data_IF_289053357746
#
_entry.id   IF_289053357746
#
_cell.length_a   1.000
_cell.length_b   1.000
_cell.length_c   1.000
_cell.angle_alpha   90.00
_cell.angle_beta   90.00
_cell.angle_gamma   90.00
#
_symmetry.space_group_name_H-M   'P 1'
#
loop_
_entity.id
_entity.type
_entity.pdbx_description
1 polymer ?
#
# COMPACT_ATOMS: atom_id res chain seq x y z
N UNK A 1 -0.29 -26.46 -28.43
CA UNK A 1 0.57 -26.72 -27.15
C UNK A 1 0.56 -25.45 -25.78
N UNK A 2 -0.24 -24.37 -26.32
CA UNK A 2 -0.14 -23.07 -25.51
C UNK A 2 -1.30 -22.72 -24.74
N UNK A 3 -1.91 -23.44 -25.15
CA UNK A 3 -3.74 -23.22 -24.36
C UNK A 3 -3.32 -24.02 -23.24
N UNK A 4 -3.19 -25.24 -22.97
CA UNK A 4 -2.93 -26.05 -21.76
C UNK A 4 -2.18 -25.51 -20.26
N UNK A 5 -1.03 -24.77 -20.58
CA UNK A 5 -0.79 -24.12 -19.25
C UNK A 5 -1.08 -22.86 -18.93
N UNK A 6 -2.08 -22.34 -19.75
CA UNK A 6 -2.71 -21.18 -19.01
C UNK A 6 -3.40 -21.34 -18.49
N UNK A 7 -4.41 -22.61 -18.68
CA UNK A 7 -5.41 -23.06 -17.79
C UNK A 7 -4.71 -23.86 -16.40
N UNK A 8 -3.70 -24.17 -16.33
CA UNK A 8 -3.28 -25.21 -15.39
C UNK A 8 -3.16 -24.66 -14.20
N UNK A 9 -3.19 -23.22 -14.66
CA UNK A 9 -2.27 -22.47 -13.13
C UNK A 9 -3.38 -21.85 -12.26
N UNK A 10 -5.07 -21.69 -12.76
CA UNK A 10 -5.70 -21.07 -11.85
C UNK A 10 -6.28 -22.08 -11.39
N UNK A 11 -6.74 -23.57 -11.83
CA UNK A 11 -6.87 -24.75 -11.85
C UNK A 11 -5.80 -25.40 -10.62
N UNK A 12 -4.60 -25.03 -10.43
CA UNK A 12 -3.71 -25.55 -9.56
C UNK A 12 -3.91 -24.56 -7.99
N UNK A 13 -4.16 -23.24 -8.51
CA UNK A 13 -4.03 -22.47 -7.66
C UNK A 13 -5.62 -22.81 -6.65
N UNK A 14 -6.58 -23.63 -7.29
CA UNK A 14 -8.29 -23.68 -6.36
C UNK A 14 -7.97 -24.95 -5.92
N UNK A 15 -6.72 -25.69 -6.74
CA UNK A 15 -6.82 -27.17 -5.69
C UNK A 15 -5.75 -27.01 -4.18
N UNK A 16 -4.63 -25.92 -4.74
CA UNK A 16 -3.75 -25.92 -3.57
C UNK A 16 -3.78 -24.17 -3.31
N UNK A 17 -4.25 -23.60 -2.50
CA UNK A 17 -4.36 -21.93 -2.55
C UNK A 17 -3.23 -21.64 -2.20
N UNK A 18 -2.84 -22.24 -0.77
CA UNK A 18 -1.46 -21.88 -0.40
C UNK A 18 0.14 -22.29 -0.35
N UNK A 19 -0.03 -22.94 -1.97
CA UNK A 19 1.22 -23.73 -2.41
C UNK A 19 1.81 -22.83 -3.44
N UNK A 20 3.04 -22.22 -3.38
CA UNK A 20 3.83 -21.13 -4.24
C UNK A 20 3.95 -21.99 -5.37
N UNK A 21 3.22 -21.71 -6.14
CA UNK A 21 3.74 -21.87 -7.83
C UNK A 21 4.35 -21.50 -8.36
N UNK A 22 5.13 -21.55 -9.43
CA UNK A 22 5.98 -21.41 -10.43
C UNK A 22 5.27 -22.10 -11.62
N UNK A 23 5.00 -21.18 -13.05
CA UNK A 23 4.66 -22.29 -14.12
C UNK A 23 5.35 -21.06 -15.08
N UNK A 24 5.88 -21.49 -16.15
CA UNK A 24 6.63 -21.55 -17.12
C UNK A 24 6.39 -21.99 -18.36
N UNK A 25 6.03 -21.48 -19.42
CA UNK A 25 6.32 -22.02 -21.11
C UNK A 25 7.22 -21.81 -21.99
N UNK A 26 7.47 -22.47 -22.33
CA UNK A 26 9.23 -22.52 -23.31
C UNK A 26 8.37 -21.74 -24.89
N UNK A 27 9.61 -21.57 -24.90
CA UNK A 27 9.62 -20.54 -26.76
C UNK A 27 8.82 -19.54 -26.81
N UNK A 28 8.77 -19.00 -28.06
CA UNK A 28 8.28 -17.69 -28.51
C UNK A 28 6.68 -16.81 -27.93
N UNK A 29 5.74 -18.36 -28.17
CA UNK A 29 4.68 -18.13 -27.30
C UNK A 29 4.33 -18.33 -25.84
N UNK A 30 5.50 -18.71 -25.24
CA UNK A 30 5.48 -18.98 -23.52
C UNK A 30 5.90 -17.23 -22.99
N UNK A 31 6.39 -16.71 -24.22
CA UNK A 31 6.50 -15.00 -23.46
C UNK A 31 5.23 -14.65 -22.52
N UNK A 32 3.97 -15.22 -23.51
CA UNK A 32 2.94 -14.46 -22.64
C UNK A 32 2.82 -14.92 -21.15
N UNK A 33 3.25 -16.05 -20.72
CA UNK A 33 3.61 -16.75 -19.39
C UNK A 33 4.29 -16.21 -18.41
N UNK A 34 5.16 -15.54 -18.84
CA UNK A 34 6.39 -15.17 -18.08
C UNK A 34 6.08 -13.30 -17.66
N UNK A 35 5.28 -13.04 -18.47
CA UNK A 35 4.43 -11.32 -18.63
C UNK A 35 3.57 -11.14 -17.81
N UNK A 36 2.62 -12.35 -17.75
CA UNK A 36 1.46 -12.27 -17.24
C UNK A 36 0.96 -13.18 -16.05
N UNK A 37 2.25 -14.31 -16.11
CA UNK A 37 1.88 -15.42 -15.04
C UNK A 37 1.53 -15.41 -13.60
N UNK A 38 1.99 -13.76 -13.09
CA UNK A 38 1.61 -13.31 -11.82
C UNK A 38 -0.07 -12.93 -11.77
N UNK A 39 -0.13 -12.52 -12.93
CA UNK A 39 -2.37 -12.65 -12.78
C UNK A 39 -2.83 -13.56 -12.43
N UNK A 40 -2.17 -14.66 -12.73
CA UNK A 40 -2.87 -16.08 -12.45
C UNK A 40 -2.32 -16.92 -11.43
N UNK A 41 -1.73 -16.38 -10.66
CA UNK A 41 -1.24 -17.01 -8.67
C UNK A 41 0.41 -17.49 -9.75
N UNK A 42 1.30 -17.59 -10.64
CA UNK A 42 2.81 -17.68 -10.52
C UNK A 42 2.96 -16.63 -9.63
N UNK A 43 4.25 -17.03 -8.84
CA UNK A 43 4.51 -17.03 -7.98
C UNK A 43 6.08 -16.48 -7.83
N UNK A 44 6.75 -16.16 -9.11
CA UNK A 44 8.09 -16.00 -9.82
C UNK A 44 7.77 -15.66 -11.21
N UNK A 45 8.11 -14.99 -12.00
CA UNK A 45 8.88 -15.06 -13.38
C UNK A 45 10.31 -14.83 -13.57
N UNK A 46 11.02 -15.13 -14.59
CA UNK A 46 12.21 -15.47 -14.82
C UNK A 46 12.78 -14.25 -16.46
N UNK A 47 13.19 -13.41 -16.10
CA UNK A 47 14.22 -12.64 -17.65
C UNK A 47 15.51 -12.88 -17.57
N UNK A 48 15.68 -12.48 -18.59
CA UNK A 48 17.28 -12.44 -18.95
C UNK A 48 18.05 -11.00 -19.06
N UNK A 49 19.19 -10.71 -18.61
CA UNK A 49 19.99 -9.70 -18.33
C UNK A 49 20.71 -9.20 -19.28
N UNK A 50 20.96 -10.03 -20.20
CA UNK A 50 22.22 -9.98 -21.09
C UNK A 50 21.81 -10.27 -22.26
N UNK A 51 22.15 -11.83 -22.07
CA UNK A 51 21.80 -12.72 -24.06
C UNK A 51 20.61 -14.02 -23.31
N UNK A 52 19.41 -13.92 -24.43
CA UNK A 52 18.70 -15.24 -24.06
C UNK A 52 19.34 -16.34 -24.10
N UNK A 53 19.07 -17.65 -23.13
CA UNK A 53 19.89 -18.55 -22.98
C UNK A 53 18.66 -19.50 -23.58
N UNK A 54 17.61 -19.06 -23.96
CA UNK A 54 16.72 -20.09 -24.50
C UNK A 54 15.60 -19.69 -24.95
N UNK A 55 14.82 -19.72 -26.17
CA UNK A 55 13.65 -19.12 -26.77
C UNK A 55 13.45 -18.93 -25.77
N UNK A 56 12.02 -17.66 -25.97
CA UNK A 56 10.87 -17.39 -25.55
C UNK A 56 11.36 -16.38 -24.05
N UNK A 57 12.66 -16.32 -23.81
CA UNK A 57 13.44 -15.10 -22.41
C UNK A 57 12.76 -13.75 -22.89
N UNK A 58 12.83 -13.31 -22.14
CA UNK A 58 12.16 -11.69 -22.49
C UNK A 58 13.34 -10.66 -21.77
N UNK A 59 13.73 -9.66 -22.25
CA UNK A 59 14.79 -8.90 -21.37
C UNK A 59 14.27 -8.48 -19.87
N UNK A 60 14.90 -8.42 -19.26
CA UNK A 60 14.58 -7.78 -17.91
C UNK A 60 13.74 -6.50 -17.76
N UNK A 61 14.63 -5.76 -18.46
CA UNK A 61 13.94 -3.97 -18.32
C UNK A 61 13.05 -4.21 -19.42
N UNK A 62 12.18 -4.74 -20.48
CA UNK A 62 11.08 -4.86 -21.17
C UNK A 62 9.86 -5.66 -19.76
N UNK A 63 10.68 -6.49 -19.37
CA UNK A 63 9.74 -7.38 -18.06
C UNK A 63 9.23 -6.19 -17.33
N UNK A 64 10.26 -5.22 -16.78
CA UNK A 64 10.02 -4.50 -15.97
C UNK A 64 8.80 -3.41 -16.31
N UNK A 65 9.18 -2.62 -17.68
CA UNK A 65 8.16 -2.20 -18.19
C UNK A 65 6.55 -2.64 -18.52
N UNK A 66 6.34 -3.69 -18.65
CA UNK A 66 5.38 -4.35 -18.86
C UNK A 66 4.61 -4.92 -17.65
N UNK A 67 5.67 -5.44 -16.73
CA UNK A 67 4.98 -5.12 -15.37
C UNK A 67 4.38 -4.10 -14.43
N UNK A 68 4.90 -2.92 -14.73
CA UNK A 68 4.91 -1.53 -14.35
C UNK A 68 3.33 -1.56 -15.33
N UNK A 69 2.90 -1.51 -16.45
CA UNK A 69 1.86 -1.65 -17.25
C UNK A 69 0.61 -2.35 -16.78
N UNK A 70 0.93 -3.39 -15.89
CA UNK A 70 0.42 -4.69 -16.25
C UNK A 70 -0.41 -4.85 -14.73
N UNK A 71 0.78 -4.71 -13.98
CA UNK A 71 0.25 -5.01 -12.28
C UNK A 71 0.48 -3.45 -11.73
N UNK A 72 0.53 -2.49 -11.87
CA UNK A 72 0.14 -1.23 -11.45
C UNK A 72 -0.75 -1.16 -10.40
N UNK A 73 -2.21 -1.45 -11.76
CA UNK A 73 -3.44 -1.29 -11.48
C UNK A 73 -3.96 -2.20 -10.15
N UNK A 74 -2.80 -3.57 -9.99
CA UNK A 74 -2.85 -4.78 -9.30
C UNK A 74 -2.47 -4.46 -7.79
N UNK A 75 -1.81 -3.50 -7.66
CA UNK A 75 -1.39 -3.33 -6.08
C UNK A 75 -2.47 -2.24 -5.41
N UNK A 76 -2.20 -2.65 -3.98
CA UNK A 76 -2.45 -1.57 -3.29
C UNK A 76 -2.83 0.26 -3.28
N UNK A 77 -2.86 0.72 -3.53
CA UNK A 77 -2.97 2.05 -2.95
C UNK A 77 -3.27 2.38 -1.39
N UNK A 78 -1.81 2.94 -1.09
CA UNK A 78 -1.86 2.90 0.70
C UNK A 78 -1.49 4.13 0.96
N UNK A 79 -2.25 5.13 2.16
CA UNK A 79 -2.49 6.39 2.45
C UNK A 79 -1.45 6.44 3.85
N UNK A 80 -0.57 7.33 3.56
CA UNK A 80 0.35 7.52 4.77
C UNK A 80 -0.10 9.44 4.64
N UNK A 81 0.52 9.67 5.63
CA UNK A 81 0.43 10.96 6.25
C UNK A 81 0.15 11.40 7.36
N UNK A 82 0.45 12.99 8.01
CA UNK A 82 0.24 13.68 9.37
C UNK A 82 -1.36 13.10 9.66
N UNK A 83 -1.61 13.10 10.51
CA UNK A 83 -2.80 13.20 11.31
C UNK A 83 -4.26 14.38 10.81
N UNK A 84 -5.06 14.18 10.71
CA UNK A 84 -5.86 15.47 10.24
C UNK A 84 -5.73 15.97 9.17
N UNK A 85 -4.88 14.92 8.10
CA UNK A 85 -4.62 15.23 6.85
C UNK A 85 -5.81 14.58 5.80
N UNK A 86 -6.80 13.77 6.35
CA UNK A 86 -7.63 13.36 5.83
C UNK A 86 -7.51 11.75 4.81
N UNK A 87 -7.01 11.63 5.61
CA UNK A 87 -6.59 9.65 4.87
C UNK A 87 -8.09 9.03 5.12
N UNK A 88 -8.92 8.97 6.18
CA UNK A 88 -9.91 8.25 6.06
C UNK A 88 -11.02 8.23 5.32
N UNK A 89 -11.01 10.08 5.38
CA UNK A 89 -12.12 10.44 4.52
C UNK A 89 -11.41 9.93 2.63
N UNK A 90 -10.46 10.38 2.36
CA UNK A 90 -10.05 10.00 0.97
C UNK A 90 -9.96 8.90 0.59
N UNK A 91 -9.53 7.57 1.78
CA UNK A 91 -9.64 6.19 1.37
C UNK A 91 -11.14 5.83 1.48
N UNK A 92 -12.03 6.32 1.67
CA UNK A 92 -13.45 5.50 1.62
C UNK A 92 -13.61 6.42 -0.02
N UNK A 93 -13.46 7.38 -0.15
CA UNK A 93 -13.84 8.29 -1.87
C UNK A 93 -13.29 7.27 -2.80
N UNK A 94 -11.42 7.18 -2.36
CA UNK A 94 -11.25 6.07 -3.44
C UNK A 94 -11.76 4.52 -3.59
N UNK A 95 -11.91 4.03 -2.59
CA UNK A 95 -12.72 2.65 -2.08
C UNK A 95 -14.23 2.49 -3.23
N UNK A 96 -14.84 3.30 -3.32
CA UNK A 96 -16.13 3.70 -3.75
C UNK A 96 -15.17 4.14 -5.65
N UNK A 97 -14.92 4.57 -5.57
CA UNK A 97 -14.32 5.07 -7.26
C UNK A 97 -13.84 4.02 -8.07
N UNK A 98 -12.89 3.41 -6.91
CA UNK A 98 -11.72 2.13 -7.51
C UNK A 98 -12.48 0.75 -7.82
N UNK A 99 -13.40 0.36 -6.61
CA UNK A 99 -14.59 -0.30 -6.30
C UNK A 99 -13.37 -2.29 -5.53
N UNK A 100 -12.83 -1.22 -4.61
CA UNK A 100 -11.61 -1.93 -4.05
C UNK A 100 -12.20 -1.57 -2.45
N UNK A 101 -12.14 -2.62 -1.41
CA UNK A 101 -12.31 -2.66 -0.16
C UNK A 101 -11.60 -1.62 0.47
N UNK A 102 -12.17 -0.59 1.34
CA UNK A 102 -10.99 -0.09 2.56
C UNK A 102 -11.00 -1.02 3.29
N UNK A 103 -9.20 -0.62 4.05
CA UNK A 103 -8.68 -1.09 5.31
C UNK A 103 -8.25 0.00 5.59
N UNK A 104 -8.47 0.61 7.16
CA UNK A 104 -8.18 1.27 8.21
C UNK A 104 -7.08 0.59 8.39
N UNK A 105 -5.53 0.81 9.21
CA UNK A 105 -4.84 -0.19 10.32
C UNK A 105 -5.05 -0.29 11.18
N UNK A 106 -5.51 0.88 11.72
CA UNK A 106 -5.75 0.90 12.91
C UNK A 106 -6.95 -0.15 13.23
N UNK A 107 -7.95 0.48 12.71
CA UNK A 107 -9.18 -0.46 13.47
C UNK A 107 -8.64 -2.04 13.38
N UNK A 108 -7.93 -2.37 11.77
CA UNK A 108 -7.80 -3.63 11.80
C UNK A 108 -7.06 -4.28 13.13
N UNK A 109 -5.77 -3.52 13.19
CA UNK A 109 -5.25 -3.86 14.82
C UNK A 109 -6.35 -4.46 15.70
N UNK A 110 -7.09 -3.09 16.50
CA UNK A 110 -8.31 -3.41 17.42
C UNK A 110 -9.28 -4.26 17.36
N UNK A 111 -9.51 -4.97 16.33
CA UNK A 111 -10.48 -5.60 15.89
C UNK A 111 -9.57 -7.12 15.96
N UNK A 112 -8.34 -7.22 15.65
CA UNK A 112 -7.82 -8.71 15.46
C UNK A 112 -7.20 -8.86 16.92
N UNK A 113 -6.55 -7.80 17.81
CA UNK A 113 -6.18 -7.52 19.24
C UNK A 113 -7.99 -7.98 20.33
N UNK A 114 -8.98 -7.57 19.43
CA UNK A 114 -10.11 -7.46 20.87
C UNK A 114 -9.90 -6.13 21.78
N UNK A 115 -9.23 -5.51 21.26
CA UNK A 115 -8.82 -4.47 22.30
C UNK A 115 -8.36 -2.94 21.77
N UNK A 116 -8.79 -1.86 22.54
CA UNK A 116 -7.88 -0.03 22.10
C UNK A 116 -6.88 -0.32 21.81
N UNK A 117 -6.46 0.47 21.04
CA UNK A 117 -5.09 0.70 20.85
C UNK A 117 -4.69 1.15 22.26
N UNK A 118 -5.25 2.18 22.55
CA UNK A 118 -4.76 2.78 24.07
C UNK A 118 -4.44 1.80 25.28
N UNK A 119 -5.22 0.67 24.90
CA UNK A 119 -5.43 -0.68 25.64
C UNK A 119 -3.80 -1.71 25.66
N UNK A 120 -3.86 -1.66 24.18
CA UNK A 120 -2.20 -2.03 24.13
C UNK A 120 -0.92 -1.59 24.15
N UNK A 121 -1.15 -0.19 23.98
CA UNK A 121 0.50 1.39 24.53
C UNK A 121 0.39 1.17 26.01
N UNK A 122 -0.62 0.86 26.95
CA UNK A 122 -1.02 1.07 28.52
C UNK A 122 -0.25 -0.08 29.04
N UNK A 123 -0.68 -1.33 28.31
CA UNK A 123 -0.17 -3.05 28.33
C UNK A 123 1.16 -3.25 28.10
N UNK A 124 1.52 -3.04 26.69
CA UNK A 124 2.34 -3.76 25.87
C UNK A 124 3.73 -2.56 25.65
N UNK A 125 3.28 -1.72 26.01
CA UNK A 125 4.03 -0.68 25.29
C UNK A 125 3.92 -0.31 23.63
N UNK A 126 5.12 1.10 23.31
CA UNK A 126 4.86 1.25 21.87
C UNK A 126 5.60 0.17 20.83
N UNK A 127 6.98 -0.66 21.25
CA UNK A 127 7.12 -1.61 20.89
C UNK A 127 6.51 -2.85 20.26
N UNK A 128 5.34 -3.40 20.88
CA UNK A 128 4.39 -4.37 20.45
C UNK A 128 3.71 -3.86 19.71
N UNK A 129 2.96 -2.52 19.44
CA UNK A 129 2.23 -2.12 18.84
C UNK A 129 2.87 -1.80 17.41
N UNK A 130 4.11 -1.68 17.57
CA UNK A 130 4.76 -1.67 15.93
C UNK A 130 5.43 -2.85 15.56
N UNK A 131 5.28 -4.09 16.29
CA UNK A 131 5.44 -5.23 15.66
C UNK A 131 4.41 -5.54 15.02
N UNK A 132 3.16 -5.68 16.02
CA UNK A 132 1.88 -5.93 15.01
C UNK A 132 1.18 -4.88 13.90
N UNK A 133 2.06 -3.36 14.09
CA UNK A 133 1.66 -2.65 12.45
C UNK A 133 2.86 -3.42 11.17
N UNK A 134 4.11 -3.87 11.49
CA UNK A 134 4.63 -4.79 10.75
C UNK A 134 4.39 -6.21 10.30
N UNK A 135 3.53 -7.31 11.51
CA UNK A 135 2.98 -8.24 11.12
C UNK A 135 1.77 -8.10 10.12
N UNK A 136 1.14 -6.91 10.45
CA UNK A 136 -0.35 -6.69 9.24
C UNK A 136 0.13 -6.85 7.94
N UNK A 137 1.02 -6.41 7.93
CA UNK A 137 1.82 -5.29 6.48
C UNK A 137 1.89 -6.76 5.48
N UNK A 138 2.12 -7.73 6.44
CA UNK A 138 2.23 -9.42 5.51
C UNK A 138 1.37 -9.73 5.36
N UNK A 139 0.10 -9.82 6.01
CA UNK A 139 -1.10 -10.17 5.94
C UNK A 139 -1.90 -9.42 4.89
N UNK A 140 -1.60 -7.81 5.17
CA UNK A 140 -1.92 -7.35 3.40
C UNK A 140 -1.23 -7.34 2.59
N UNK A 141 0.12 -7.99 2.61
CA UNK A 141 0.37 -8.33 0.63
C UNK A 141 -0.43 -10.12 0.14
N UNK A 142 -0.90 -10.75 1.33
CA UNK A 142 -1.78 -11.71 0.53
C UNK A 142 -3.50 -11.76 0.02
N UNK A 143 -3.88 -9.98 0.30
CA UNK A 143 -5.27 -10.01 0.34
C UNK A 143 -4.95 -9.34 -1.43
N UNK A 144 -6.34 -9.52 -2.29
CA UNK A 144 -6.72 -8.68 -3.16
C UNK A 144 -5.99 -7.14 -2.80
N UNK A 145 -5.84 -6.19 -3.74
CA UNK A 145 -5.76 -4.92 -4.17
C UNK A 145 -6.46 -4.20 -3.47
N UNK A 146 -5.88 -3.47 -2.56
CA UNK A 146 -7.28 -2.41 -1.56
C UNK A 146 -7.26 -0.85 -1.28
N UNK A 147 -7.99 -0.41 -0.87
CA UNK A 147 -7.81 0.81 -0.82
C UNK A 147 -6.26 0.93 1.38
N UNK A 148 -5.79 1.10 1.33
CA UNK A 148 -5.21 0.64 2.97
C UNK A 148 -5.34 2.69 3.18
N UNK A 149 -5.73 2.80 4.88
CA UNK A 149 -5.24 4.08 5.84
C UNK A 149 -4.34 3.43 6.53
N UNK A 150 -3.21 4.01 6.59
CA UNK A 150 -2.19 3.59 7.61
C UNK A 150 -2.05 4.90 8.82
N UNK A 151 -2.35 4.29 10.15
CA UNK A 151 -1.77 5.15 10.91
C UNK A 151 -0.66 5.97 11.11
N UNK A 152 -0.49 6.97 11.97
CA UNK A 152 0.30 7.77 11.62
C UNK A 152 1.82 7.88 11.71
N UNK A 153 2.06 6.83 12.74
CA UNK A 153 3.23 5.77 13.02
C UNK A 153 3.77 5.20 11.70
N UNK A 154 3.21 4.54 11.08
CA UNK A 154 3.33 3.14 10.57
C UNK A 154 4.74 3.60 9.71
N UNK A 155 5.00 4.40 9.15
CA UNK A 155 5.69 5.14 8.53
C UNK A 155 7.10 5.88 8.78
N UNK A 156 6.74 5.55 10.35
CA UNK A 156 8.22 5.74 11.27
C UNK A 156 9.25 4.35 11.08
N UNK A 157 9.01 3.65 10.47
CA UNK A 157 10.00 2.17 10.64
C UNK A 157 10.05 1.88 9.42
N UNK A 158 11.60 2.17 9.24
CA UNK A 158 12.06 1.19 7.76
C UNK A 158 11.67 0.03 7.67
N UNK A 159 11.37 -0.75 8.03
CA UNK A 159 10.89 -2.19 7.54
C UNK A 159 9.57 -1.91 6.96
N UNK A 160 8.71 -1.30 8.03
CA UNK A 160 7.14 -0.86 7.61
C UNK A 160 7.30 -0.44 6.13
N UNK A 161 8.29 0.90 5.99
CA UNK A 161 8.22 1.19 4.68
C UNK A 161 8.78 0.32 3.28
N UNK A 162 9.19 -0.38 3.94
CA UNK A 162 9.75 -1.30 3.10
C UNK A 162 8.88 -1.95 2.47
N UNK A 163 8.20 -2.96 3.54
CA UNK A 163 7.30 -3.98 3.21
C UNK A 163 6.06 -3.06 2.45
N UNK A 164 5.70 -2.10 2.39
CA UNK A 164 4.62 -1.35 2.08
C UNK A 164 4.68 -1.02 0.89
N UNK A 165 6.18 -0.41 0.32
CA UNK A 165 6.37 -0.36 -0.85
C UNK A 165 6.55 -1.69 -1.77
N UNK A 166 6.84 -2.33 -1.13
CA UNK A 166 6.93 -4.03 -1.88
C UNK A 166 5.48 -4.45 -2.20
N UNK A 167 4.25 -4.01 -1.13
CA UNK A 167 3.15 -4.57 -1.98
C UNK A 167 2.20 -3.51 -2.80
N UNK A 168 2.34 -1.84 -2.45
CA UNK A 168 1.77 -1.07 -2.96
C UNK A 168 2.41 0.52 -3.08
N UNK A 169 1.36 1.06 -3.69
CA UNK A 169 1.84 2.67 -4.36
C UNK A 169 1.88 3.52 -2.99
N UNK A 170 2.75 3.74 -2.72
CA UNK A 170 2.40 4.73 -1.18
C UNK A 170 2.50 6.04 -1.42
N UNK A 171 1.18 6.21 -1.01
CA UNK A 171 0.61 8.09 -1.56
C UNK A 171 0.87 9.14 -0.06
N UNK A 172 1.92 9.73 0.04
CA UNK A 172 1.50 10.74 1.08
C UNK A 172 0.37 11.82 1.10
N UNK A 173 -0.34 12.11 1.56
CA UNK A 173 -1.13 13.17 1.65
C UNK A 173 -0.51 13.98 2.83
N UNK A 174 -0.75 15.78 1.82
CA UNK A 174 -0.64 16.69 2.14
C UNK A 174 -1.17 17.68 2.95
N UNK A 175 -0.98 18.50 3.64
CA UNK A 175 -1.41 20.01 3.80
C UNK A 175 -0.54 20.90 4.52
N UNK A 176 -1.29 22.37 4.66
CA UNK A 176 -0.27 23.06 5.64
C UNK A 176 -0.95 23.04 7.33
N UNK A 177 0.06 23.15 7.80
CA UNK A 177 -0.26 23.25 9.90
C UNK A 177 -1.50 23.88 9.97
N UNK A 178 -1.53 24.93 9.50
CA UNK A 178 -3.22 25.45 9.86
C UNK A 178 -4.00 24.74 9.14
N UNK A 179 -4.44 24.41 7.58
CA UNK A 179 -5.49 23.41 7.50
C UNK A 179 -5.50 22.01 8.07
N UNK A 180 -4.32 21.63 8.66
CA UNK A 180 -4.78 20.63 9.83
C UNK A 180 -5.17 20.70 11.87
N UNK A 181 -4.61 21.98 11.51
CA UNK A 181 -5.35 22.71 12.50
C UNK A 181 -6.80 23.20 12.68
N UNK A 182 -7.67 23.56 11.80
CA UNK A 182 -8.63 23.81 11.72
C UNK A 182 -9.46 22.35 11.53
N UNK A 183 -9.28 21.57 10.84
CA UNK A 183 -9.55 20.14 10.87
C UNK A 183 -9.50 19.21 12.19
N UNK A 184 -8.66 19.56 12.62
CA UNK A 184 -8.53 18.85 14.30
C UNK A 184 -9.13 19.50 15.41
N UNK A 185 -9.39 20.77 15.31
CA UNK A 185 -9.62 21.73 16.17
C UNK A 185 -10.42 21.30 17.69
N UNK A 186 -11.65 20.38 16.71
CA UNK A 186 -13.11 20.10 17.59
C UNK A 186 -13.03 18.73 17.98
N UNK A 187 -11.77 18.18 17.33
CA UNK A 187 -11.97 16.37 17.90
C UNK A 187 -11.23 16.51 18.96
N UNK A 188 -11.70 16.01 20.24
CA UNK A 188 -11.16 15.30 21.63
C UNK A 188 -10.67 14.30 21.21
N UNK A 189 -10.63 13.18 20.47
CA UNK A 189 -10.07 12.02 20.77
C UNK A 189 -8.61 11.49 20.45
N UNK A 190 -8.01 12.89 20.45
CA UNK A 190 -6.65 12.81 20.03
C UNK A 190 -5.45 13.23 21.33
N UNK A 191 -5.18 11.82 21.94
CA UNK A 191 -4.26 12.29 23.14
C UNK A 191 -2.82 13.48 23.00
N UNK A 192 -2.14 13.08 21.14
CA UNK A 192 -1.13 13.83 21.02
C UNK A 192 -1.09 15.25 20.67
N UNK A 193 -2.29 16.18 20.73
CA UNK A 193 -2.97 17.43 20.85
C UNK A 193 -3.35 17.88 21.71
N UNK A 194 -3.45 17.23 23.02
CA UNK A 194 -4.85 17.92 24.35
C UNK A 194 -4.42 18.86 24.89
N UNK A 195 -2.76 18.69 24.63
CA UNK A 195 -2.00 20.03 25.95
C UNK A 195 -1.25 20.98 25.05
N UNK A 196 -1.53 20.79 23.83
CA UNK A 196 -0.90 21.97 23.20
C UNK A 196 -1.78 22.05 21.74
N UNK A 197 -2.54 22.05 21.63
CA UNK A 197 -2.99 22.50 20.37
C UNK A 197 -3.20 24.37 20.07
N UNK A 198 -2.14 24.25 18.75
CA UNK A 198 -1.65 25.87 18.50
C UNK A 198 -1.00 25.25 16.87
N UNK A 199 -0.53 25.97 15.99
CA UNK A 199 -0.65 25.71 14.73
C UNK A 199 1.12 25.95 14.78
N UNK A 200 1.73 26.22 15.31
CA UNK A 200 3.01 25.99 15.45
C UNK A 200 3.78 24.87 16.36
N UNK A 201 2.83 24.21 17.25
CA UNK A 201 2.97 23.09 17.60
C UNK A 201 2.84 21.66 16.29
N UNK A 202 1.93 21.86 15.88
CA UNK A 202 1.77 21.23 14.67
C UNK A 202 2.36 20.95 13.96
N UNK A 203 3.08 22.29 12.99
CA UNK A 203 4.11 22.63 12.49
C UNK A 203 5.37 21.81 12.95
N UNK A 204 5.79 22.10 13.84
CA UNK A 204 7.08 20.96 14.51
C UNK A 204 6.67 19.95 14.44
N UNK A 205 5.68 18.95 15.14
CA UNK A 205 5.53 17.65 14.80
C UNK A 205 5.45 17.07 13.23
N UNK A 206 4.87 18.05 12.58
CA UNK A 206 4.64 18.05 11.12
C UNK A 206 6.44 18.07 10.48
N UNK A 207 7.31 18.97 10.78
CA UNK A 207 8.54 18.92 10.46
C UNK A 207 9.44 17.51 10.83
N UNK A 208 9.69 17.47 12.19
CA UNK A 208 10.14 15.92 12.56
C UNK A 208 9.82 15.02 11.86
N UNK A 209 8.35 14.56 11.04
CA UNK A 209 8.16 13.53 10.52
C UNK A 209 7.99 13.10 8.79
N UNK A 210 8.32 14.77 8.35
CA UNK A 210 8.20 14.98 6.99
C UNK A 210 9.27 14.03 6.28
N UNK A 211 10.77 13.86 6.84
CA UNK A 211 11.40 13.05 6.17
C UNK A 211 11.06 11.95 5.91
N UNK A 212 10.68 11.24 7.25
CA UNK A 212 10.23 9.58 7.41
C UNK A 212 8.85 9.60 5.86
N UNK A 213 7.95 10.72 6.58
CA UNK A 213 7.03 10.08 4.85
C UNK A 213 7.59 10.85 3.62
N UNK A 214 7.93 11.20 3.50
CA UNK A 214 8.86 11.94 1.81
C UNK A 214 9.65 10.79 1.38
N UNK A 215 10.62 9.82 2.63
CA UNK A 215 11.29 8.81 2.38
C UNK A 215 10.31 7.46 2.13
N UNK A 216 9.31 7.44 2.58
CA UNK A 216 8.24 6.54 2.40
C UNK A 216 7.49 6.35 1.03
N UNK A 217 7.20 7.67 0.63
CA UNK A 217 6.38 8.29 -0.59
C UNK A 217 6.86 7.72 -1.80
N UNK A 218 5.62 7.10 -2.34
CA UNK A 218 5.97 6.88 -4.24
C UNK A 218 4.98 8.08 -5.04
N UNK A 219 4.16 8.18 -4.64
CA UNK A 219 3.23 9.40 -4.98
C UNK A 219 3.33 10.92 -3.83
N UNK A 220 3.28 11.71 -3.79
CA UNK A 220 2.55 12.78 -3.06
C UNK A 220 1.21 13.54 -3.78
N UNK A 221 0.57 14.03 -2.74
CA UNK A 221 -0.33 14.33 -3.25
C UNK A 221 -0.80 15.56 -2.01
N UNK A 222 -1.11 16.85 -2.44
CA UNK A 222 -1.85 17.95 -1.43
C UNK A 222 -3.65 17.88 -1.46
N UNK A 223 -3.80 17.76 0.01
CA UNK A 223 -5.17 17.89 0.07
C UNK A 223 -5.70 19.68 0.18
N UNK A 224 -5.03 20.90 0.16
CA UNK A 224 -4.71 21.96 0.15
C UNK A 224 -6.07 22.33 -0.51
N UNK A 225 -7.23 22.98 -0.54
CA UNK A 225 -7.80 23.88 -1.41
C UNK A 225 -8.74 22.89 -2.72
N UNK A 226 -8.96 21.75 -2.08
CA UNK A 226 -9.39 20.90 -3.09
C UNK A 226 -10.44 19.89 -2.40
N UNK A 227 -11.69 19.31 -3.21
CA UNK A 227 -12.70 18.75 -2.67
C UNK A 227 -12.30 17.12 -2.83
N UNK A 228 -12.97 16.18 -1.95
CA UNK A 228 -12.12 15.02 -1.55
C UNK A 228 -12.35 13.99 -3.21
N UNK A 229 -13.40 14.66 -3.92
CA UNK A 229 -13.30 13.90 -5.00
C UNK A 229 -12.47 14.74 -6.18
N UNK A 230 -11.81 15.30 -6.22
CA UNK A 230 -10.65 16.01 -6.98
C UNK A 230 -9.54 15.25 -6.28
N UNK A 231 -9.13 14.79 -5.44
CA UNK A 231 -8.05 14.22 -4.18
C UNK A 231 -7.99 12.70 -4.81
N UNK A 232 -8.99 12.23 -4.94
CA UNK A 232 -9.00 10.74 -5.09
C UNK A 232 -8.80 10.73 -6.38
N UNK A 233 -9.01 11.26 -7.26
CA UNK A 233 -8.93 11.29 -8.90
C UNK A 233 -8.05 11.38 -9.04
N UNK A 234 -6.93 12.40 -8.91
CA UNK A 234 -5.81 12.90 -9.24
C UNK A 234 -4.58 11.96 -8.56
N UNK A 235 -5.39 10.87 -7.16
CA UNK A 235 -4.39 9.45 -6.84
C UNK A 235 -4.43 8.73 -7.54
N UNK A 236 -5.80 8.32 -7.86
CA UNK A 236 -5.91 7.22 -9.33
C UNK A 236 -5.32 7.76 -10.32
N UNK A 237 -5.01 8.23 -11.01
CA UNK A 237 -4.24 9.44 -12.46
C UNK A 237 -2.95 8.60 -11.91
N UNK A 238 -2.60 8.93 -10.58
CA UNK A 238 -0.96 8.94 -10.81
C UNK A 238 -0.83 7.37 -10.03
N UNK A 239 -1.64 6.49 -9.83
CA UNK A 239 -1.58 5.10 -9.46
C UNK A 239 -1.58 4.51 -10.63
N UNK A 240 -2.40 5.02 -11.37
CA UNK A 240 -2.62 3.70 -13.26
C UNK A 240 -1.97 4.82 -13.99
#
# INVERSE_FOLDING_TARGET
>A
MTGVQTCALPILKEEFPDFPLITMSMGELGKVSRLYGGLYGSFVSFGCVSEASAPGQVYYETMCEVFDKIYKGNRHIILIGFMGVGKSTISHELSRLASRIEIDTDQWIEEKEGRAISDIFAKEGETYFRDLETSMIDELGMIKPAIISCGGGMALRELNVRKLQAIGTVVLLTAKPETIFERVRYNTNRPLLKDNMNVDYIRQMMEKRRVYYEHAATVTVSTDGKIITEIAKEILEKCF
#
